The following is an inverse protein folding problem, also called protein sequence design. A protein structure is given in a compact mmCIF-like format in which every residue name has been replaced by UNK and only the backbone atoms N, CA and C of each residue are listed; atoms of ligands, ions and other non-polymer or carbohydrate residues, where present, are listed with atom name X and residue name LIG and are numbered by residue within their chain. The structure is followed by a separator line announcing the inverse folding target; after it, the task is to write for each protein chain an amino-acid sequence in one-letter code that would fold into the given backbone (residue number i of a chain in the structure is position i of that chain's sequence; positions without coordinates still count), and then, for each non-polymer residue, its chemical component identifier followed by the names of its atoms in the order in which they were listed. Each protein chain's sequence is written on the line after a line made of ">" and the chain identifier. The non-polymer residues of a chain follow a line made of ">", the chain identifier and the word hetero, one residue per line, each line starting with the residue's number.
data_IF_398279759080
#
_entry.id   IF_398279759080
#
_cell.length_a   1.000
_cell.length_b   1.000
_cell.length_c   1.000
_cell.angle_alpha   90.00
_cell.angle_beta   90.00
_cell.angle_gamma   90.00
#
_symmetry.space_group_name_H-M   'P 1'
#
loop_
_entity.id
_entity.type
_entity.pdbx_description
1 polymer ?
#
# COMPACT_ATOMS: atom_id res chain seq x y z
N UNK A 1 -0.65 -16.00 -11.95
CA UNK A 1 0.80 -16.03 -11.31
C UNK A 1 1.73 -14.08 -11.30
N UNK A 2 1.57 -13.99 -10.44
CA UNK A 2 1.94 -12.28 -9.42
C UNK A 2 3.09 -12.47 -10.64
N UNK A 3 3.08 -11.40 -11.82
CA UNK A 3 4.10 -11.21 -12.40
C UNK A 3 5.60 -10.34 -11.26
N UNK A 4 6.34 -11.22 -11.44
CA UNK A 4 7.88 -10.47 -10.54
C UNK A 4 7.91 -8.96 -10.92
N UNK A 5 8.12 -8.25 -10.36
CA UNK A 5 8.47 -6.79 -10.92
C UNK A 5 9.47 -6.37 -10.51
N UNK A 6 10.62 -5.75 -11.65
CA UNK A 6 11.60 -5.60 -11.47
C UNK A 6 12.05 -4.39 -11.29
N UNK A 7 12.21 -4.19 -9.74
CA UNK A 7 12.14 -2.76 -8.73
C UNK A 7 13.47 -1.90 -9.94
N UNK A 8 14.41 -2.21 -10.15
CA UNK A 8 15.53 -1.69 -10.88
C UNK A 8 15.54 -1.15 -12.26
N UNK A 9 13.77 -1.47 -13.11
CA UNK A 9 13.44 -0.51 -13.95
C UNK A 9 12.74 0.53 -13.99
N UNK A 10 12.36 0.84 -12.47
CA UNK A 10 11.20 1.92 -12.11
C UNK A 10 11.34 2.76 -11.55
N UNK A 11 11.31 4.06 -12.22
CA UNK A 11 11.96 5.20 -11.01
C UNK A 11 10.88 5.53 -9.89
N UNK A 12 11.48 4.80 -8.84
CA UNK A 12 10.78 4.89 -7.48
C UNK A 12 11.05 5.84 -6.59
N UNK A 13 9.82 6.36 -6.11
CA UNK A 13 9.64 7.23 -5.02
C UNK A 13 9.57 6.44 -3.59
N UNK A 14 10.24 7.02 -2.43
CA UNK A 14 10.11 6.42 -1.32
C UNK A 14 9.63 7.70 -0.04
N UNK A 15 8.72 6.54 0.67
CA UNK A 15 8.27 7.30 1.65
C UNK A 15 8.19 6.70 3.11
N UNK A 16 8.43 7.54 3.93
CA UNK A 16 8.90 7.01 5.62
C UNK A 16 7.34 7.75 6.19
N UNK A 17 6.46 6.19 6.48
CA UNK A 17 4.68 6.89 7.10
C UNK A 17 4.71 6.79 8.29
N UNK A 18 6.12 5.81 9.01
CA UNK A 18 5.91 5.81 10.56
C UNK A 18 7.61 5.34 10.75
N UNK A 19 8.00 6.12 12.30
CA UNK A 19 9.30 5.65 12.76
C UNK A 19 8.95 5.57 14.29
N UNK A 20 9.36 4.40 14.72
CA UNK A 20 9.13 4.37 16.23
C UNK A 20 10.28 3.54 16.51
N UNK A 21 10.87 4.53 18.14
CA UNK A 21 11.85 3.61 18.88
C UNK A 21 11.13 2.50 19.24
N UNK A 22 11.48 0.84 19.42
CA UNK A 22 11.45 0.14 19.81
C UNK A 22 12.45 -0.37 20.77
N UNK A 23 11.88 -1.26 22.13
CA UNK A 23 13.20 -1.82 22.89
C UNK A 23 12.76 -3.05 23.42
N UNK A 24 13.95 -3.93 23.82
CA UNK A 24 13.52 -5.55 23.73
C UNK A 24 14.43 -5.53 24.80
N UNK A 25 13.59 -5.79 25.96
CA UNK A 25 14.51 -6.34 27.63
C UNK A 25 15.02 -7.24 27.43
N UNK A 26 16.11 -7.52 27.70
CA UNK A 26 17.45 -8.46 27.79
C UNK A 26 17.86 -8.69 29.55
N UNK A 27 18.90 -9.87 29.51
CA UNK A 27 19.15 -10.07 30.88
C UNK A 27 20.56 -8.98 31.74
N UNK A 28 20.70 -7.86 30.99
CA UNK A 28 21.38 -6.59 31.15
C UNK A 28 20.76 -5.33 31.56
N UNK A 29 19.77 -5.50 30.64
CA UNK A 29 19.01 -3.81 30.76
C UNK A 29 18.04 -3.83 29.69
N UNK A 30 17.79 -2.91 28.86
CA UNK A 30 17.51 -2.73 27.53
C UNK A 30 17.73 -2.50 26.42
N UNK A 31 17.86 -2.75 25.09
CA UNK A 31 18.43 -2.77 24.00
C UNK A 31 17.15 -2.00 23.23
N UNK A 32 17.71 -0.86 22.58
CA UNK A 32 16.80 -0.15 21.78
C UNK A 32 16.93 0.20 20.42
N UNK A 33 16.12 -0.17 19.51
CA UNK A 33 16.22 -0.18 17.98
C UNK A 33 14.86 1.31 17.32
N UNK A 34 15.05 0.91 16.11
CA UNK A 34 14.24 1.72 15.23
C UNK A 34 13.22 0.72 14.92
N UNK A 35 11.96 0.83 14.32
CA UNK A 35 11.15 0.83 13.44
C UNK A 35 10.42 1.65 12.53
N UNK A 36 10.91 1.30 11.15
CA UNK A 36 10.81 2.07 10.01
C UNK A 36 9.47 1.56 9.25
N UNK A 37 8.47 1.93 8.84
CA UNK A 37 7.62 1.27 7.68
C UNK A 37 8.05 2.61 6.79
N UNK A 38 7.50 2.16 5.59
CA UNK A 38 8.57 2.41 4.38
C UNK A 38 7.63 1.70 3.21
N UNK A 39 7.03 2.58 2.17
CA UNK A 39 6.27 2.79 0.98
C UNK A 39 7.03 2.93 0.04
N UNK A 40 7.17 2.38 -1.19
CA UNK A 40 7.75 2.68 -2.02
C UNK A 40 6.52 2.77 -3.26
N UNK A 41 6.54 3.39 -4.18
CA UNK A 41 6.19 3.76 -5.64
C UNK A 41 6.90 4.02 -6.83
N UNK A 42 5.94 3.89 -7.94
CA UNK A 42 6.38 4.63 -9.00
C UNK A 42 5.63 5.65 -9.52
N UNK A 43 4.07 5.81 -9.06
CA UNK A 43 3.03 6.60 -9.34
C UNK A 43 2.34 6.19 -10.27
N UNK A 44 2.49 4.56 -11.34
CA UNK A 44 1.95 4.42 -12.41
C UNK A 44 1.54 2.94 -12.00
N UNK A 45 0.61 2.90 -10.96
CA UNK A 45 -0.19 1.52 -10.41
C UNK A 45 0.79 0.52 -9.65
N UNK A 46 1.71 0.83 -9.08
CA UNK A 46 3.08 0.12 -8.88
C UNK A 46 3.42 0.59 -7.86
N UNK A 47 3.21 -0.40 -6.07
CA UNK A 47 3.28 0.31 -4.72
C UNK A 47 3.94 -0.97 -4.22
N UNK A 48 4.75 -1.22 -3.07
CA UNK A 48 5.57 -1.81 -2.39
C UNK A 48 5.21 -1.19 -0.40
N UNK A 49 5.51 -1.93 0.04
CA UNK A 49 5.82 -1.49 1.47
C UNK A 49 6.53 -2.80 2.24
N UNK A 50 7.00 -1.82 3.25
CA UNK A 50 8.65 -3.06 3.95
C UNK A 50 8.28 -2.36 5.36
N UNK A 51 9.15 -3.23 6.11
CA UNK A 51 8.98 -2.51 7.44
C UNK A 51 10.89 -3.06 7.80
N UNK A 52 11.77 -1.96 8.00
CA UNK A 52 12.88 -1.84 8.61
C UNK A 52 13.06 -2.06 10.15
N UNK A 53 14.18 -2.82 10.57
CA UNK A 53 14.71 -2.74 11.99
C UNK A 53 15.83 -2.48 11.94
N UNK A 54 16.76 -1.45 13.02
CA UNK A 54 18.12 -1.32 12.87
C UNK A 54 18.19 -0.72 14.39
N UNK A 55 19.39 -0.74 14.72
CA UNK A 55 19.90 0.38 15.79
C UNK A 55 20.29 1.61 15.36
N UNK A 56 19.72 2.19 13.82
CA UNK A 56 19.88 3.20 13.79
C UNK A 56 19.05 3.14 12.63
N UNK A 57 18.83 4.46 12.85
CA UNK A 57 17.80 5.49 12.36
C UNK A 57 18.10 4.78 10.63
N UNK A 58 19.12 5.45 9.64
CA UNK A 58 19.24 5.21 8.23
C UNK A 58 19.11 3.86 8.05
N UNK A 59 20.04 2.63 9.09
CA UNK A 59 20.20 1.35 8.71
C UNK A 59 18.63 0.86 8.64
N UNK A 60 17.45 1.34 9.34
CA UNK A 60 15.96 1.24 9.63
C UNK A 60 15.23 1.19 8.50
N UNK A 61 15.37 2.31 7.74
CA UNK A 61 15.16 3.14 6.53
C UNK A 61 15.30 1.92 5.33
N UNK A 62 16.81 2.06 5.29
CA UNK A 62 17.61 1.57 4.20
C UNK A 62 16.70 -0.16 3.70
N UNK A 63 16.90 -0.65 5.39
CA UNK A 63 16.07 -1.71 5.36
C UNK A 63 14.52 -2.28 4.73
N UNK A 64 13.87 -1.09 5.40
CA UNK A 64 12.45 -1.01 4.91
C UNK A 64 12.33 -0.65 3.73
N UNK A 65 13.08 0.29 2.35
CA UNK A 65 13.09 0.45 1.20
C UNK A 65 13.48 -0.97 0.83
N UNK A 66 14.34 -1.58 1.15
CA UNK A 66 14.29 -2.91 0.18
C UNK A 66 13.59 -4.52 0.59
N UNK A 67 13.06 -3.93 1.76
CA UNK A 67 11.66 -4.72 1.98
C UNK A 67 10.47 -4.57 1.10
N UNK A 68 10.58 -3.13 1.29
CA UNK A 68 9.49 -2.74 0.35
C UNK A 68 9.52 -2.56 -1.32
N UNK A 69 10.98 -2.88 -1.67
CA UNK A 69 11.17 -3.05 -2.86
C UNK A 69 10.62 -5.09 -3.67
N UNK A 70 10.76 -5.88 -2.53
CA UNK A 70 10.59 -7.19 -2.99
C UNK A 70 8.89 -7.23 -2.55
N UNK A 71 8.74 -6.76 -1.82
CA UNK A 71 7.13 -6.85 -1.75
C UNK A 71 6.28 -5.98 -2.50
N UNK A 72 6.45 -5.59 -3.95
CA UNK A 72 5.74 -4.77 -4.81
C UNK A 72 4.57 -5.72 -5.16
N UNK A 73 3.55 -4.29 -5.36
CA UNK A 73 2.01 -4.76 -6.45
C UNK A 73 1.71 -4.21 -7.27
N UNK A 74 1.24 -4.93 -8.63
CA UNK A 74 0.50 -4.03 -9.44
C UNK A 74 -1.07 -3.62 -8.88
N UNK A 75 -1.17 -2.35 -8.93
CA UNK A 75 -2.65 -2.30 -8.93
C UNK A 75 -3.71 -2.01 -9.91
N UNK A 76 -4.55 -2.53 -10.16
CA UNK A 76 -5.68 -2.29 -11.32
C UNK A 76 -6.03 -0.97 -10.91
N UNK A 77 -5.64 -0.34 -11.71
CA UNK A 77 -6.46 1.26 -11.92
C UNK A 77 -7.21 1.98 -13.20
N UNK A 78 -8.38 2.58 -12.79
CA UNK A 78 -9.77 3.11 -13.76
C UNK A 78 -9.24 4.49 -14.40
N UNK A 79 -8.35 4.55 -14.74
CA UNK A 79 -7.41 6.07 -15.03
C UNK A 79 -7.58 6.93 -13.84
N UNK A 80 -7.65 7.48 -13.37
CA UNK A 80 -7.47 8.61 -11.94
C UNK A 80 -7.70 8.15 -10.79
N UNK A 81 -8.34 6.80 -10.80
CA UNK A 81 -9.08 5.94 -9.49
C UNK A 81 -8.90 4.68 -9.45
N UNK A 82 -9.71 3.83 -8.49
CA UNK A 82 -9.89 2.72 -8.52
C UNK A 82 -10.99 2.34 -9.46
N UNK A 83 -10.90 0.90 -9.72
CA UNK A 83 -12.24 0.13 -10.67
C UNK A 83 -13.64 0.11 -9.55
N UNK A 84 -13.43 -0.12 -8.37
CA UNK A 84 -14.89 -0.22 -7.47
C UNK A 84 -14.22 -0.50 -6.21
N UNK A 85 -15.16 -0.32 -5.09
CA UNK A 85 -15.02 0.10 -3.57
C UNK A 85 -14.25 -1.59 -3.63
N UNK A 86 -13.78 -1.38 -1.97
CA UNK A 86 -13.09 -2.95 -1.87
C UNK A 86 -12.79 -2.18 -0.32
N UNK A 87 -12.94 -2.86 0.11
CA UNK A 87 -12.59 -3.23 1.93
C UNK A 87 -10.97 -4.02 2.35
N UNK A 88 -10.37 -3.34 2.64
CA UNK A 88 -8.86 -3.91 3.10
C UNK A 88 -8.99 -4.46 4.10
N UNK A 89 -8.37 -5.86 4.42
CA UNK A 89 -8.63 -6.39 5.97
C UNK A 89 -6.92 -6.70 6.04
N UNK A 90 -6.21 -6.33 7.38
CA UNK A 90 -4.84 -7.23 7.67
C UNK A 90 -4.63 -6.73 9.18
N UNK A 91 -4.88 -7.98 10.22
CA UNK A 91 -4.72 -8.07 11.54
C UNK A 91 -6.22 -7.02 12.01
N UNK A 92 -5.69 -6.47 12.94
CA UNK A 92 -6.81 -5.17 13.42
C UNK A 92 -7.12 -4.40 12.58
N UNK A 93 -6.69 -4.17 11.64
CA UNK A 93 -6.81 -2.57 10.69
C UNK A 93 -8.19 -3.10 10.04
N UNK A 94 -8.64 -2.39 9.29
CA UNK A 94 -9.88 -2.43 8.09
C UNK A 94 -9.79 -1.03 7.68
N UNK A 95 -9.80 -1.00 6.41
CA UNK A 95 -9.77 0.09 5.46
C UNK A 95 -10.58 0.47 4.48
N UNK A 96 -11.75 0.87 3.89
CA UNK A 96 -12.72 1.05 2.76
C UNK A 96 -12.01 2.48 2.06
N UNK A 97 -11.66 1.64 0.89
CA UNK A 97 -11.32 1.76 -0.36
C UNK A 97 -12.54 2.78 -1.18
N UNK A 98 -13.01 3.90 -1.77
CA UNK A 98 -13.89 4.49 -2.80
C UNK A 98 -13.43 5.22 -3.74
N UNK A 99 -13.80 4.56 -5.27
CA UNK A 99 -13.68 5.56 -5.82
C UNK A 99 -14.48 7.02 -6.13
N UNK A 100 -13.56 7.72 -6.36
CA UNK A 100 -13.94 8.81 -6.56
C UNK A 100 -13.75 9.80 -7.98
N UNK A 101 -14.91 11.16 -8.29
CA UNK A 101 -14.56 11.64 -9.86
C UNK A 101 -13.46 12.07 -10.02
N UNK A 102 -13.14 12.31 -10.73
CA UNK A 102 -11.96 13.25 -10.89
C UNK A 102 -12.13 14.77 -10.54
N UNK A 103 -10.82 15.40 -9.94
CA UNK A 103 -10.74 16.51 -9.03
C UNK A 103 -11.46 16.74 -7.57
N UNK A 104 -11.66 15.39 -6.84
CA UNK A 104 -11.77 15.17 -5.13
C UNK A 104 -10.18 15.27 -4.61
N UNK A 105 -9.89 14.82 -5.33
CA UNK A 105 -8.00 14.42 -5.09
C UNK A 105 -8.42 13.01 -3.83
N UNK A 106 -7.29 13.35 -3.38
CA UNK A 106 -7.00 11.95 -2.32
C UNK A 106 -7.45 12.22 -1.25
N UNK A 107 -8.77 12.14 -0.56
CA UNK A 107 -9.39 11.90 0.71
C UNK A 107 -9.21 10.66 1.28
N UNK A 108 -7.83 10.52 2.12
CA UNK A 108 -7.69 9.98 3.27
C UNK A 108 -6.66 10.23 4.27
N UNK A 109 -6.11 9.02 5.24
CA UNK A 109 -5.76 9.87 6.38
C UNK A 109 -4.31 9.65 5.90
N UNK A 110 -3.29 10.22 6.81
CA UNK A 110 -1.68 10.30 5.90
C UNK A 110 -1.34 9.12 5.72
N UNK A 111 -1.33 7.74 6.41
CA UNK A 111 -1.01 6.34 6.18
C UNK A 111 -1.29 5.92 4.92
N UNK A 112 -2.12 6.08 5.02
CA UNK A 112 -3.07 5.52 3.52
C UNK A 112 -2.89 6.00 2.09
N UNK A 113 -2.91 7.63 2.63
CA UNK A 113 -2.42 8.93 1.55
C UNK A 113 -1.33 8.02 0.96
N UNK A 114 0.01 8.03 2.17
CA UNK A 114 1.51 7.87 1.01
C UNK A 114 1.38 6.44 0.33
N UNK A 115 0.52 5.45 0.82
CA UNK A 115 0.23 4.08 -0.10
C UNK A 115 -0.71 4.60 -1.49
N UNK A 116 -1.21 5.35 -1.13
CA UNK A 116 -2.24 5.88 -2.66
C UNK A 116 -1.61 6.53 -3.45
N UNK A 117 -0.90 7.71 -2.53
CA UNK A 117 -0.07 8.83 -3.42
C UNK A 117 1.07 8.19 -5.02
N UNK A 118 1.93 7.04 -3.83
CA UNK A 118 3.22 6.48 -4.33
C UNK A 118 2.35 5.17 -5.14
N UNK A 119 1.63 4.81 -5.11
CA UNK A 119 0.72 4.12 -6.24
C UNK A 119 -0.22 4.57 -7.52
N UNK A 120 0.09 5.96 -7.60
CA UNK A 120 -0.32 6.84 -8.62
C UNK A 120 -1.83 6.95 -8.73
N UNK A 121 -2.47 6.80 -7.69
CA UNK A 121 -3.87 7.04 -7.53
C UNK A 121 -4.53 8.37 -6.83
N UNK A 122 -4.75 9.28 -8.00
CA UNK A 122 -5.08 11.01 -8.33
C UNK A 122 -6.78 11.06 -7.34
N UNK A 123 -7.71 10.27 -7.64
CA UNK A 123 -9.23 10.42 -7.22
C UNK A 123 -9.53 9.45 -6.64
N UNK A 124 -9.52 9.29 -4.92
CA UNK A 124 -10.03 8.56 -4.08
C UNK A 124 -10.36 8.72 -2.64
N UNK A 125 -11.66 8.43 -2.14
CA UNK A 125 -12.00 8.22 -0.66
C UNK A 125 -11.52 7.08 0.08
N UNK A 126 -11.02 7.29 1.04
CA UNK A 126 -10.58 6.29 2.11
C UNK A 126 -11.07 6.55 3.31
N UNK A 127 -11.40 5.43 4.58
CA UNK A 127 -11.75 5.73 5.60
C UNK A 127 -10.98 4.38 6.45
N UNK A 128 -10.26 4.52 7.29
CA UNK A 128 -9.89 3.39 8.48
C UNK A 128 -10.91 3.01 9.11
N UNK A 129 -11.42 1.85 9.57
CA UNK A 129 -12.58 1.49 10.11
C UNK A 129 -12.42 0.76 11.22
N UNK A 130 -11.04 0.66 11.55
CA UNK A 130 -11.01 0.04 12.72
C UNK A 130 -9.28 0.28 13.53
N UNK A 131 -8.59 -0.45 13.89
CA UNK A 131 -7.29 0.36 14.73
C UNK A 131 -6.71 1.00 13.84
N UNK A 132 -5.91 2.10 14.09
CA UNK A 132 -5.18 3.32 13.79
C UNK A 132 -3.77 3.17 13.69
N UNK A 133 -3.25 1.68 13.81
CA UNK A 133 -2.11 0.97 14.04
C UNK A 133 -0.79 1.24 12.70
N UNK A 134 0.19 2.25 12.51
CA UNK A 134 0.39 2.01 11.26
C UNK A 134 0.18 1.29 10.13
N UNK A 135 1.62 -0.41 10.99
CA UNK A 135 2.01 -1.16 9.89
C UNK A 135 0.60 -1.46 9.87
N UNK A 136 -0.82 -1.92 10.13
CA UNK A 136 -1.90 -2.78 10.27
C UNK A 136 -2.76 -1.83 9.24
N UNK A 137 -2.41 -0.39 9.67
CA UNK A 137 -3.71 0.08 8.23
C UNK A 137 -3.10 0.17 6.89
N UNK A 138 -1.27 0.53 6.55
CA UNK A 138 -0.63 -0.03 5.30
C UNK A 138 -1.07 -1.24 5.14
N UNK A 139 -0.52 -2.13 5.55
CA UNK A 139 -0.95 -3.55 5.19
C UNK A 139 -2.43 -3.57 5.04
N UNK A 140 -3.33 -3.36 5.48
CA UNK A 140 -4.41 -3.31 5.04
C UNK A 140 -5.38 -2.57 3.70
N UNK A 141 -4.73 -1.25 3.54
CA UNK A 141 -4.26 -0.51 2.37
C UNK A 141 -4.16 -1.56 1.17
N UNK A 142 -2.38 -2.06 1.73
CA UNK A 142 -1.81 -2.94 0.47
C UNK A 142 -3.06 -4.33 0.20
N UNK A 143 -3.80 -4.88 0.76
CA UNK A 143 -4.60 -5.72 0.49
C UNK A 143 -5.99 -5.51 0.12
N UNK A 144 -6.45 -4.17 0.23
CA UNK A 144 -7.25 -3.92 -0.25
C UNK A 144 -7.40 -3.46 -1.88
N UNK A 145 -5.77 -3.24 -2.38
CA UNK A 145 -5.30 -2.31 -3.48
C UNK A 145 -5.28 -4.19 -4.40
N UNK A 146 -4.47 -4.93 -3.35
CA UNK A 146 -4.26 -6.74 -4.02
C UNK A 146 -5.80 -7.14 -4.48
N UNK A 147 -7.03 -7.06 -3.82
CA UNK A 147 -8.37 -7.16 -4.13
C UNK A 147 -8.86 -6.48 -5.42
N UNK A 148 -8.22 -5.09 -5.73
CA UNK A 148 -8.66 -4.90 -6.99
C UNK A 148 -8.45 -5.93 -8.26
N UNK A 149 -9.90 -5.61 -9.41
CA UNK A 149 -10.07 -6.32 -10.24
C UNK A 149 -10.51 -5.24 -11.42
N UNK A 150 -10.05 -5.45 -12.24
CA UNK A 150 -9.99 -4.70 -13.82
C UNK A 150 -11.46 -5.12 -14.20
N UNK A 151 -12.40 -4.53 -14.88
CA UNK A 151 -13.16 -4.83 -16.04
C UNK A 151 -12.82 -6.14 -16.84
N UNK A 152 -11.59 -5.68 -17.63
CA UNK A 152 -11.14 -7.12 -18.24
C UNK A 152 -10.81 -8.30 -17.54
N UNK A 153 -10.45 -8.19 -16.22
CA UNK A 153 -9.73 -9.13 -15.81
C UNK A 153 -11.74 -10.37 -15.31
N UNK A 154 -12.47 -9.64 -14.77
CA UNK A 154 -13.91 -9.98 -14.52
C UNK A 154 -14.44 -10.74 -15.82
N UNK A 155 -14.44 -9.66 -16.75
CA UNK A 155 -14.99 -10.22 -17.77
C UNK A 155 -14.53 -11.71 -18.31
N UNK A 156 -12.73 -12.40 -18.14
CA UNK A 156 -12.32 -13.06 -18.86
C UNK A 156 -12.43 -14.16 -17.71
N UNK A 157 -12.89 -14.06 -16.52
CA UNK A 157 -12.85 -15.17 -15.48
C UNK A 157 -14.54 -15.31 -15.34
N UNK A 158 -15.34 -14.67 -16.38
CA UNK A 158 -16.62 -14.61 -15.99
C UNK A 158 -17.32 -15.34 -18.05
N UNK A 159 -15.76 -15.39 -18.50
CA UNK A 159 -16.52 -15.68 -20.06
C UNK A 159 -17.77 -14.85 -20.46
N UNK A 160 -17.50 -13.62 -20.33
CA UNK A 160 -18.58 -12.44 -21.02
C UNK A 160 -17.47 -11.60 -21.53
N UNK A 161 -18.26 -10.37 -21.97
CA UNK A 161 -18.18 -9.56 -23.04
C UNK A 161 -17.48 -8.11 -21.65
N UNK A 162 -16.62 -6.94 -21.83
CA UNK A 162 -16.37 -6.22 -21.12
C UNK A 162 -17.77 -5.05 -20.79
N UNK A 163 -18.69 -4.97 -21.95
CA UNK A 163 -19.41 -3.89 -21.93
C UNK A 163 -20.29 -4.93 -21.23
N UNK A 164 -20.89 -6.28 -21.22
CA UNK A 164 -21.93 -6.76 -19.53
C UNK A 164 -21.57 -6.82 -18.95
N UNK A 165 -19.90 -6.52 -18.05
CA UNK A 165 -19.56 -5.76 -17.12
C UNK A 165 -19.87 -5.13 -16.52
N UNK A 166 -20.10 -4.13 -17.22
CA UNK A 166 -20.06 -2.70 -17.40
C UNK A 166 -21.41 -2.51 -16.81
N UNK A 167 -22.52 -3.24 -17.49
CA UNK A 167 -24.26 -2.67 -17.25
C UNK A 167 -24.47 -2.31 -18.53
#
# INVERSE_FOLDING_TARGET
>A
MATKINPAELDLREQLVALNRVSKTVKGGRVARFAAIMVVGDGNGHVGVGLGKAAEVPEAIRKGIEDAKKNMITVSLKGSTIPHEVVGVFGAGKVLLKPAAPGTGIIAGGKVRAVLELAGISNIRAKCLRSNNPTNVVKATMAGLEALRSAEEVAKIRDITVEQVKG
#
